data_IF_040803495439
#
_entry.id   IF_040803495439
#
_cell.length_a   1.000
_cell.length_b   1.000
_cell.length_c   1.000
_cell.angle_alpha   90.00
_cell.angle_beta   90.00
_cell.angle_gamma   90.00
#
_symmetry.space_group_name_H-M   'P 1'
#
loop_
_entity.id
_entity.type
_entity.pdbx_description
1 polymer ?
#
# COMPACT_ATOMS: atom_id res chain seq x y z
N UNK A 1 4.94 -0.68 1.96
CA UNK A 1 5.03 -0.87 3.33
C UNK A 1 3.88 -1.47 4.04
N UNK A 2 2.65 -0.41 3.99
CA UNK A 2 1.54 -0.67 5.02
C UNK A 2 0.71 -2.25 5.22
N UNK A 3 0.57 -3.06 3.83
CA UNK A 3 0.28 -4.26 3.97
C UNK A 3 1.29 -4.95 4.53
N UNK A 4 2.56 -5.07 4.55
CA UNK A 4 3.27 -5.99 5.26
C UNK A 4 3.35 -5.85 6.30
N UNK A 5 2.98 -4.68 7.31
CA UNK A 5 3.18 -4.28 8.66
C UNK A 5 1.68 -4.82 8.97
N UNK A 6 0.55 -4.98 7.95
CA UNK A 6 -0.55 -5.37 8.92
C UNK A 6 -0.67 -7.37 8.81
N UNK A 7 0.13 -7.76 7.99
CA UNK A 7 0.28 -9.09 7.88
C UNK A 7 1.11 -9.51 9.02
N UNK A 8 2.26 -9.17 9.47
CA UNK A 8 3.15 -9.31 10.39
C UNK A 8 2.49 -8.79 11.83
N UNK A 9 1.68 -7.85 11.85
CA UNK A 9 0.65 -7.25 12.91
C UNK A 9 -0.39 -8.83 13.33
N UNK A 10 -1.08 -9.32 12.09
CA UNK A 10 -1.87 -10.25 12.10
C UNK A 10 -1.60 -11.68 12.57
N UNK A 11 -0.21 -12.18 11.74
CA UNK A 11 0.53 -13.07 12.22
C UNK A 11 0.93 -13.06 13.51
N UNK A 12 1.46 -12.05 14.18
CA UNK A 12 1.63 -12.05 15.14
C UNK A 12 1.02 -12.70 16.42
N UNK A 13 -0.20 -12.85 16.06
CA UNK A 13 -1.41 -13.47 17.15
C UNK A 13 -1.73 -12.32 18.08
N UNK A 14 -1.28 -10.71 18.68
CA UNK A 14 -1.48 -10.07 19.22
C UNK A 14 -2.72 -9.11 19.23
N UNK A 15 -3.33 -9.45 18.46
CA UNK A 15 -4.72 -8.69 18.27
C UNK A 15 -5.81 -9.73 18.40
N UNK A 16 -6.52 -9.47 19.60
CA UNK A 16 -7.96 -10.09 19.77
C UNK A 16 -8.63 -10.41 19.01
N UNK A 17 -9.05 -9.12 18.25
CA UNK A 17 -10.45 -8.76 17.54
C UNK A 17 -10.23 -8.78 15.85
N UNK A 18 -9.84 -9.54 15.30
CA UNK A 18 -9.12 -9.43 13.90
C UNK A 18 -9.83 -9.97 13.13
N UNK A 19 -11.24 -9.53 12.43
CA UNK A 19 -12.35 -10.13 11.45
C UNK A 19 -11.67 -10.23 10.14
N UNK A 20 -10.48 -9.76 9.93
CA UNK A 20 -10.27 -9.79 8.15
C UNK A 20 -8.94 -9.42 7.83
N UNK A 21 -8.21 -10.01 7.02
CA UNK A 21 -7.43 -8.91 6.98
C UNK A 21 -7.45 -8.76 5.00
N UNK A 22 -7.12 -7.00 4.83
CA UNK A 22 -6.62 -6.69 3.65
C UNK A 22 -5.48 -6.58 3.36
N UNK A 23 -5.07 -6.73 1.99
CA UNK A 23 -3.55 -5.97 1.39
C UNK A 23 -3.76 -5.77 0.15
N UNK A 24 -3.06 -4.65 -0.14
CA UNK A 24 -3.44 -3.74 -1.39
C UNK A 24 -2.17 -3.78 -1.85
N UNK A 25 -2.02 -3.96 -2.94
CA UNK A 25 -0.76 -3.77 -3.84
C UNK A 25 0.77 -4.60 -3.46
N UNK A 26 0.57 -5.93 -2.62
CA UNK A 26 1.95 -5.98 -1.78
C UNK A 26 1.82 -7.55 -2.44
N UNK A 27 3.41 -7.76 -3.33
CA UNK A 27 3.32 -9.29 -3.24
C UNK A 27 4.88 -9.58 -2.98
N UNK A 28 5.52 -10.72 -2.28
CA UNK A 28 6.76 -10.53 -1.83
C UNK A 28 7.52 -10.28 -2.81
N UNK A 29 7.61 -11.41 -3.55
CA UNK A 29 8.51 -11.38 -5.08
C UNK A 29 8.28 -10.29 -6.03
N UNK A 30 7.78 -9.25 -5.97
CA UNK A 30 7.70 -8.28 -6.80
C UNK A 30 8.06 -6.60 -6.30
N UNK A 31 8.09 -6.83 -4.56
CA UNK A 31 8.26 -5.73 -3.96
C UNK A 31 9.75 -5.77 -3.33
N UNK A 32 10.54 -7.34 -3.43
CA UNK A 32 11.54 -7.64 -3.40
C UNK A 32 12.61 -7.25 -4.61
N UNK A 33 12.24 -7.47 -5.89
CA UNK A 33 12.76 -6.84 -6.58
C UNK A 33 12.72 -5.29 -6.98
N UNK A 34 11.70 -4.75 -6.85
CA UNK A 34 11.39 -3.03 -6.25
C UNK A 34 12.58 -2.89 -5.16
N UNK A 35 13.14 -3.42 -4.56
CA UNK A 35 14.09 -2.37 -3.45
C UNK A 35 14.89 -2.09 -4.03
N UNK A 36 16.02 -2.86 -4.86
CA UNK A 36 16.75 -2.53 -6.40
C UNK A 36 16.79 -1.02 -6.03
N UNK A 37 15.46 -0.72 -7.06
CA UNK A 37 15.20 0.41 -7.68
C UNK A 37 14.80 1.34 -7.11
N UNK A 38 14.34 1.56 -5.88
CA UNK A 38 13.51 2.13 -4.79
C UNK A 38 14.76 3.20 -4.28
N UNK A 39 15.74 3.03 -4.16
CA UNK A 39 17.06 4.38 -4.34
C UNK A 39 17.01 4.91 -4.87
N UNK A 40 17.05 4.62 -6.05
CA UNK A 40 16.69 5.77 -7.35
C UNK A 40 15.39 6.59 -7.43
N UNK A 41 14.03 5.98 -7.30
CA UNK A 41 12.80 6.69 -6.83
C UNK A 41 13.45 7.59 -5.61
N UNK A 42 13.62 7.31 -4.51
CA UNK A 42 13.81 8.44 -3.47
C UNK A 42 14.34 9.03 -3.74
N UNK A 43 16.04 9.27 -4.48
CA UNK A 43 16.48 10.18 -4.72
C UNK A 43 16.11 11.08 -6.36
N UNK A 44 15.59 10.51 -6.50
CA UNK A 44 14.80 11.78 -8.00
C UNK A 44 13.89 12.48 -7.45
N UNK A 45 13.40 12.41 -6.27
CA UNK A 45 12.47 13.61 -5.26
C UNK A 45 12.71 14.76 -5.07
N UNK A 46 11.99 16.02 -5.38
CA UNK A 46 12.58 16.95 -5.28
C UNK A 46 13.19 16.96 -3.70
N UNK A 47 14.44 17.96 -3.25
CA UNK A 47 14.15 17.82 -1.94
C UNK A 47 13.44 18.65 -0.80
N UNK A 48 13.15 20.36 -1.60
CA UNK A 48 12.89 20.56 -0.87
C UNK A 48 10.83 21.48 -2.45
N UNK A 49 10.11 21.59 -1.71
CA UNK A 49 9.06 22.69 -2.08
C UNK A 49 8.93 23.71 -1.84
N UNK A 50 8.68 24.78 -2.33
CA UNK A 50 8.34 26.49 -2.28
C UNK A 50 6.73 26.44 -1.26
N UNK A 51 5.73 25.41 -1.92
CA UNK A 51 4.68 25.47 -1.26
C UNK A 51 3.86 23.98 -0.96
N UNK A 52 2.97 24.01 -0.28
CA UNK A 52 2.09 22.71 -0.78
C UNK A 52 1.24 22.65 -2.10
N UNK A 53 1.26 23.59 -2.59
CA UNK A 53 0.55 23.70 -4.19
C UNK A 53 1.39 23.17 -4.90
N UNK A 54 2.72 23.09 -4.87
CA UNK A 54 3.73 23.08 -5.45
C UNK A 54 3.79 21.52 -5.12
N UNK A 55 3.94 20.91 -4.50
CA UNK A 55 3.94 19.70 -3.96
C UNK A 55 2.56 18.75 -4.24
N UNK A 56 1.60 19.50 -4.41
CA UNK A 56 0.58 18.43 -5.00
C UNK A 56 0.93 18.38 -6.13
N UNK A 57 1.10 19.39 -7.18
CA UNK A 57 1.48 19.78 -8.48
C UNK A 57 2.51 18.98 -9.18
N UNK A 58 3.76 18.36 -8.36
CA UNK A 58 4.83 17.62 -8.69
C UNK A 58 3.90 16.61 -8.44
N UNK A 59 3.56 15.86 -7.63
CA UNK A 59 2.84 14.31 -7.22
C UNK A 59 1.71 14.25 -8.24
N UNK A 60 1.01 14.77 -8.59
CA UNK A 60 0.00 14.82 -9.58
C UNK A 60 0.83 14.47 -11.26
N UNK A 61 1.93 15.51 -11.65
CA UNK A 61 2.69 15.37 -12.45
C UNK A 61 3.58 13.88 -12.87
N UNK A 62 4.07 13.53 -11.66
CA UNK A 62 5.12 12.58 -11.50
C UNK A 62 4.37 11.14 -11.42
N UNK A 63 2.78 11.34 -11.61
CA UNK A 63 1.98 10.65 -11.32
C UNK A 63 1.94 9.50 -10.31
N UNK A 64 2.30 10.29 -9.16
CA UNK A 64 2.95 10.01 -8.01
C UNK A 64 1.13 9.43 -6.77
N UNK A 65 0.17 10.31 -7.74
CA UNK A 65 -1.54 10.01 -7.59
C UNK A 65 -1.80 10.25 -9.00
N UNK A 66 -2.88 9.76 -9.29
CA UNK A 66 -3.78 10.25 -10.50
C UNK A 66 -4.73 11.04 -10.39
N UNK A 67 -5.32 11.10 -8.73
CA UNK A 67 -6.76 11.52 -8.62
C UNK A 67 -6.28 12.55 -7.71
N UNK A 68 -6.45 13.86 -8.54
CA UNK A 68 -6.40 15.26 -7.94
C UNK A 68 -6.93 15.78 -6.58
N UNK A 69 -8.16 15.00 -6.11
CA UNK A 69 -8.85 15.21 -4.91
C UNK A 69 -8.25 14.71 -3.95
N UNK A 70 -7.97 14.15 -4.24
CA UNK A 70 -6.79 12.56 -2.67
C UNK A 70 -5.81 13.44 -2.60
N UNK A 71 -4.63 13.23 -3.65
CA UNK A 71 -3.67 13.87 -3.98
C UNK A 71 -3.81 15.34 -2.69
N UNK A 72 -4.53 16.34 -3.25
CA UNK A 72 -4.79 17.89 -2.12
C UNK A 72 -5.13 17.36 -0.38
N UNK A 73 -5.46 16.25 -0.43
CA UNK A 73 -5.81 15.40 1.26
C UNK A 73 -4.62 15.08 2.09
N UNK A 74 -3.80 13.80 0.60
CA UNK A 74 -2.90 13.24 1.14
C UNK A 74 -1.61 14.13 1.01
N UNK A 75 -1.17 14.71 -0.04
CA UNK A 75 0.21 15.35 0.23
C UNK A 75 0.75 16.52 1.20
N UNK A 76 -0.51 17.18 1.64
CA UNK A 76 -0.07 17.99 2.87
C UNK A 76 0.67 17.26 4.31
N UNK A 77 -0.13 15.98 4.71
CA UNK A 77 0.78 15.28 5.56
C UNK A 77 1.94 14.58 5.06
N UNK A 78 2.09 14.64 4.01
CA UNK A 78 3.91 13.84 3.39
C UNK A 78 4.91 15.03 3.48
N UNK A 79 4.66 15.92 3.98
CA UNK A 79 5.59 17.20 3.70
C UNK A 79 5.66 18.22 5.38
N UNK A 80 6.89 18.45 5.91
CA UNK A 80 6.67 19.29 6.73
C UNK A 80 7.64 20.89 6.70
N UNK A 81 7.18 21.51 7.59
CA UNK A 81 7.43 22.80 7.34
C UNK A 81 9.30 22.77 7.39
N UNK A 82 9.85 23.30 6.27
CA UNK A 82 11.67 23.41 6.93
C UNK A 82 11.79 24.36 7.94
N UNK A 83 13.24 24.25 8.54
CA UNK A 83 13.66 24.46 9.90
C UNK A 83 14.20 26.11 9.69
N UNK A 84 13.69 26.45 8.39
CA UNK A 84 13.67 27.88 7.47
C UNK A 84 12.37 28.63 7.57
N UNK A 85 11.50 27.88 7.74
CA UNK A 85 9.94 28.69 7.68
C UNK A 85 9.93 28.62 6.38
N UNK A 86 10.45 28.71 5.72
CA UNK A 86 10.53 29.00 3.59
C UNK A 86 10.30 28.28 2.70
N UNK A 87 9.99 27.00 3.33
CA UNK A 87 9.41 25.96 2.32
C UNK A 87 9.14 24.91 3.09
N UNK A 88 8.93 23.43 2.69
CA UNK A 88 8.53 22.62 3.01
C UNK A 88 9.84 21.26 2.38
N UNK A 89 9.94 20.11 3.38
CA UNK A 89 10.32 19.40 3.25
C UNK A 89 9.62 17.59 3.66
N UNK A 90 10.10 16.78 2.91
CA UNK A 90 9.65 15.55 3.47
C UNK A 90 9.57 14.93 5.23
N UNK A 91 8.48 14.74 4.97
CA UNK A 91 8.03 14.64 6.53
C UNK A 91 8.95 13.57 6.98
N UNK A 92 9.24 12.09 6.18
CA UNK A 92 10.11 11.05 6.49
C UNK A 92 11.18 10.88 5.79
N UNK A 93 12.79 11.14 6.00
CA UNK A 93 13.67 10.19 5.43
C UNK A 93 13.65 8.72 5.05
N UNK A 94 12.78 8.39 3.99
CA UNK A 94 12.43 7.05 3.63
C UNK A 94 14.29 6.00 3.40
N UNK A 95 15.03 6.71 3.56
CA UNK A 95 16.47 6.00 3.22
C UNK A 95 17.07 5.82 4.52
N UNK A 96 16.42 6.27 5.05
CA UNK A 96 16.91 6.08 6.82
C UNK A 96 16.06 4.24 7.24
N UNK A 97 15.13 4.26 6.84
CA UNK A 97 13.95 2.75 6.68
C UNK A 97 15.32 1.86 5.59
N UNK A 98 15.75 2.23 5.07
CA UNK A 98 16.24 1.34 3.78
C UNK A 98 16.85 -0.04 4.52
N UNK A 99 17.34 -0.54 5.78
CA UNK A 99 17.62 -1.44 6.84
C UNK A 99 17.16 -2.28 6.76
N UNK A 100 15.79 -2.02 6.82
CA UNK A 100 14.50 -2.71 7.57
C UNK A 100 13.20 -2.72 6.22
N UNK A 101 13.81 -2.54 4.98
CA UNK A 101 12.90 -3.05 3.73
C UNK A 101 12.57 -4.78 3.70
N UNK A 102 14.11 -5.33 3.55
CA UNK A 102 14.12 -6.55 3.27
C UNK A 102 13.13 -7.33 4.58
N UNK A 103 13.19 -7.11 5.63
CA UNK A 103 12.56 -7.70 6.80
C UNK A 103 11.09 -7.23 6.60
N UNK A 104 10.65 -6.59 6.19
CA UNK A 104 9.19 -6.24 5.46
C UNK A 104 8.55 -7.03 4.79
N UNK A 105 9.45 -7.84 3.59
CA UNK A 105 8.84 -8.65 2.71
C UNK A 105 9.26 -9.75 2.89
N UNK A 106 10.66 -10.05 3.33
CA UNK A 106 10.95 -11.70 3.41
C UNK A 106 9.86 -12.41 3.77
N UNK A 107 9.68 -13.87 3.29
CA UNK A 107 8.21 -14.43 3.66
C UNK A 107 7.17 -14.27 4.13
N UNK A 108 7.05 -12.86 3.27
CA UNK A 108 5.67 -11.98 3.37
C UNK A 108 4.21 -12.97 3.09
N UNK A 109 4.61 -13.30 1.75
CA UNK A 109 3.37 -14.47 1.44
C UNK A 109 2.79 -15.47 2.02
N UNK A 110 4.05 -16.21 2.43
CA UNK A 110 3.80 -17.49 3.82
C UNK A 110 3.21 -17.00 4.57
N UNK A 111 3.55 -16.05 5.33
CA UNK A 111 2.84 -15.62 6.68
C UNK A 111 1.51 -14.75 6.14
N UNK A 112 0.89 -14.28 5.11
CA UNK A 112 -0.22 -13.77 4.86
C UNK A 112 -1.05 -14.79 4.94
N UNK A 113 -0.32 -16.29 3.79
CA UNK A 113 -1.13 -17.41 3.70
C UNK A 113 -1.97 -18.52 5.07
N UNK A 114 -0.21 -18.10 6.78
CA UNK A 114 -1.07 -18.29 7.86
C UNK A 114 -1.65 -17.58 8.69
N UNK A 115 -1.92 -16.64 8.00
CA UNK A 115 -2.66 -15.48 9.19
C UNK A 115 -4.57 -16.80 9.17
N UNK A 116 -4.93 -16.42 10.31
CA UNK A 116 -6.34 -17.30 10.65
C UNK A 116 -7.66 -16.39 9.66
N UNK A 117 -7.52 -15.08 10.13
CA UNK A 117 -8.72 -14.57 9.40
C UNK A 117 -9.10 -14.58 7.89
N UNK A 118 -10.64 -14.40 7.32
CA UNK A 118 -10.57 -13.80 5.76
C UNK A 118 -9.45 -13.23 5.59
N UNK A 119 -8.85 -13.49 4.23
CA UNK A 119 -8.09 -12.25 3.40
C UNK A 119 -8.38 -12.01 2.16
N UNK A 120 -8.27 -10.94 1.95
CA UNK A 120 -7.99 -10.18 0.29
C UNK A 120 -7.26 -9.60 -0.05
N UNK A 121 -6.76 -10.11 -1.11
CA UNK A 121 -5.62 -9.31 -1.73
C UNK A 121 -5.91 -8.13 -2.80
N UNK A 122 -5.82 -7.55 -3.13
CA UNK A 122 -6.22 -6.35 -3.75
C UNK A 122 -5.05 -5.59 -4.61
N UNK A 123 -4.64 -6.17 -5.72
CA UNK A 123 -3.59 -5.41 -7.00
C UNK A 123 -4.15 -4.69 -8.10
N UNK A 124 -3.22 -3.60 -8.31
CA UNK A 124 -3.10 -2.27 -9.47
C UNK A 124 -3.32 -2.87 -10.77
N UNK A 125 -2.45 -3.80 -10.95
CA UNK A 125 -2.31 -4.70 -12.10
C UNK A 125 -2.15 -5.99 -12.30
N UNK A 126 -2.05 -7.31 -13.16
CA UNK A 126 -1.94 -8.44 -13.31
C UNK A 126 -0.22 -8.49 -12.87
N UNK A 127 0.23 -8.56 -11.92
CA UNK A 127 1.28 -8.65 -11.75
C UNK A 127 1.20 -10.08 -11.21
N UNK A 128 2.47 -10.51 -11.37
CA UNK A 128 2.03 -11.76 -11.13
C UNK A 128 2.86 -12.32 -9.70
N UNK A 129 1.50 -12.46 -8.85
CA UNK A 129 1.44 -13.94 -7.88
C UNK A 129 2.81 -15.06 -8.17
N UNK A 130 3.20 -14.68 -6.82
CA UNK A 130 4.51 -15.29 -6.44
C UNK A 130 3.82 -16.54 -6.52
N UNK A 131 5.05 -17.68 -6.29
CA UNK A 131 4.47 -19.00 -6.58
C UNK A 131 3.46 -19.58 -5.19
N UNK A 132 4.20 -18.94 -4.03
CA UNK A 132 3.25 -19.42 -2.79
C UNK A 132 1.91 -18.94 -2.71
N UNK A 133 1.93 -17.40 -3.10
CA UNK A 133 0.31 -16.65 -3.43
C UNK A 133 -0.33 -17.19 -4.87
N UNK A 134 0.26 -17.98 -5.68
CA UNK A 134 -0.43 -18.49 -6.56
C UNK A 134 -1.23 -19.50 -6.20
N UNK A 135 -0.10 -20.43 -5.62
CA UNK A 135 -0.71 -22.03 -4.89
C UNK A 135 -1.72 -21.30 -4.11
N UNK A 136 -1.47 -20.34 -3.02
CA UNK A 136 -2.76 -20.44 -2.32
C UNK A 136 -3.78 -19.41 -2.81
N UNK A 137 -3.94 -18.93 -3.91
CA UNK A 137 -5.04 -18.98 -4.82
C UNK A 137 -5.69 -20.03 -5.58
N UNK A 138 -5.31 -20.56 -5.79
CA UNK A 138 -5.70 -21.80 -6.85
C UNK A 138 -6.38 -22.97 -5.68
N UNK A 139 -5.81 -22.82 -3.99
CA UNK A 139 -6.70 -23.74 -3.40
C UNK A 139 -7.79 -22.59 -2.65
N UNK A 140 -7.91 -21.30 -3.11
CA UNK A 140 -8.63 -20.51 -2.63
C UNK A 140 -8.66 -20.09 -1.10
N UNK A 141 -7.34 -19.95 -0.97
CA UNK A 141 -7.05 -19.86 1.00
C UNK A 141 -7.34 -17.57 1.16
N UNK A 142 -7.56 -17.34 0.30
CA UNK A 142 -8.09 -15.79 0.26
C UNK A 142 -8.58 -15.42 -1.03
N UNK A 143 -9.53 -13.97 -1.30
CA UNK A 143 -10.07 -13.48 -2.06
C UNK A 143 -9.17 -12.34 -2.95
N UNK A 144 -8.92 -12.97 -4.16
CA UNK A 144 -7.70 -12.02 -5.15
C UNK A 144 -8.95 -10.95 -5.78
N UNK A 145 -8.83 -10.03 -5.94
CA UNK A 145 -9.10 -8.81 -6.43
C UNK A 145 -8.38 -7.76 -7.34
N UNK A 146 -8.47 -7.99 -8.94
CA UNK A 146 -7.87 -6.91 -10.12
C UNK A 146 -8.09 -5.82 -9.93
N UNK A 147 -7.53 -4.26 -9.40
CA UNK A 147 -8.38 -3.00 -9.83
C UNK A 147 -7.75 -2.26 -10.80
N UNK A 148 -8.22 -2.44 -11.87
CA UNK A 148 -7.27 -1.71 -13.27
C UNK A 148 -7.43 -0.46 -13.35
N UNK A 149 -6.15 0.42 -14.04
CA UNK A 149 -5.97 1.49 -14.03
C UNK A 149 -5.62 2.74 -13.19
N UNK A 150 -5.46 2.10 -11.76
CA UNK A 150 -4.00 2.63 -11.06
C UNK A 150 -3.01 2.88 -11.11
N UNK A 151 -2.73 4.11 -10.36
CA UNK A 151 -1.28 4.26 -10.20
C UNK A 151 -0.11 3.76 -8.79
N UNK A 152 0.27 4.43 -8.21
CA UNK A 152 0.79 4.12 -6.93
C UNK A 152 0.37 3.26 -5.90
N UNK A 153 -1.13 4.31 -6.10
CA UNK A 153 -1.82 4.17 -4.32
C UNK A 153 -3.20 4.09 -5.15
N UNK A 154 -3.93 2.85 -4.85
CA UNK A 154 -4.85 2.30 -5.95
C UNK A 154 -5.58 2.73 -4.89
N UNK A 155 -5.98 2.86 -3.20
CA UNK A 155 -6.92 3.75 -2.23
C UNK A 155 -6.93 5.01 -2.82
N UNK A 156 -6.23 5.43 -3.17
CA UNK A 156 -6.05 7.13 -3.52
C UNK A 156 -6.34 7.27 -5.33
N UNK A 157 -6.03 6.93 -6.01
CA UNK A 157 -6.98 6.66 -7.61
C UNK A 157 -7.86 5.98 -7.73
N UNK A 158 -8.59 4.88 -6.69
CA UNK A 158 -10.04 4.06 -7.34
C UNK A 158 -10.21 4.39 -5.73
N UNK A 159 -10.59 5.45 -5.18
CA UNK A 159 -11.27 5.08 -3.52
C UNK A 159 -12.65 4.27 -3.97
N UNK A 160 -13.74 4.78 -4.78
CA UNK A 160 -14.86 4.21 -4.60
C UNK A 160 -15.16 2.32 -4.73
N UNK A 161 -14.34 2.23 -6.07
CA UNK A 161 -13.73 0.84 -6.23
C UNK A 161 -12.99 0.25 -5.31
N UNK A 162 -12.21 0.74 -4.62
CA UNK A 162 -11.74 0.09 -3.25
C UNK A 162 -12.67 -0.44 -2.44
N UNK A 163 -13.71 0.60 -1.91
CA UNK A 163 -14.68 0.73 -1.42
C UNK A 163 -15.39 -0.48 -1.62
N UNK A 164 -16.00 -0.29 -2.61
CA UNK A 164 -17.22 -1.68 -3.34
C UNK A 164 -16.56 -2.82 -3.15
N UNK A 165 -15.32 -3.14 -3.57
CA UNK A 165 -14.58 -4.30 -3.28
C UNK A 165 -14.63 -4.99 -1.84
N UNK A 166 -14.47 -3.67 -0.69
CA UNK A 166 -14.43 -4.28 0.79
C UNK A 166 -15.45 -4.46 1.42
N UNK A 167 -16.58 -3.72 0.94
CA UNK A 167 -17.62 -3.78 1.51
C UNK A 167 -17.95 -4.83 0.48
N UNK A 168 -18.17 -5.61 -0.35
CA UNK A 168 -18.56 -7.12 -0.68
C UNK A 168 -17.72 -7.91 0.56
N UNK A 169 -16.76 -7.56 -0.23
CA UNK A 169 -15.75 -8.71 0.93
C UNK A 169 -16.43 -8.74 2.32
N UNK A 170 -16.48 -7.90 2.98
CA UNK A 170 -17.41 -7.53 4.57
C UNK A 170 -18.75 -8.01 4.78
N UNK A 171 -19.70 -7.75 3.33
CA UNK A 171 -20.39 -8.52 3.20
C UNK A 171 -20.87 -10.18 3.26
N UNK A 172 -20.12 -10.42 2.14
CA UNK A 172 -19.18 -12.20 1.82
C UNK A 172 -19.22 -12.95 3.29
N UNK A 173 -18.28 -12.15 4.07
CA UNK A 173 -17.73 -12.55 5.74
C UNK A 173 -18.67 -12.29 6.49
N UNK A 174 -19.90 -11.67 6.50
CA UNK A 174 -20.96 -11.51 7.41
C UNK A 174 -19.99 -10.17 8.61
N UNK A 175 -19.13 -9.57 8.14
CA UNK A 175 -18.33 -8.73 9.09
C UNK A 175 -19.96 -7.69 9.07
N UNK A 176 -20.41 -7.26 8.21
CA UNK A 176 -21.65 -6.22 8.20
C UNK A 176 -22.66 -6.32 7.46
N UNK A 177 -23.90 -6.02 7.38
CA UNK A 177 -24.75 -6.09 6.36
C UNK A 177 -24.96 -5.14 5.31
N UNK A 178 -25.72 -5.33 4.36
CA UNK A 178 -25.80 -4.80 3.28
C UNK A 178 -27.11 -4.17 4.13
N UNK A 179 -26.98 -2.47 3.94
CA UNK A 179 -28.17 -1.52 3.94
C UNK A 179 -29.49 -1.85 2.94
#
# INVERSE_FOLDING_TARGET
MGGALAVHAVHSNRMDAVVGLGVIDVVEGSAMESLSVMGVVINSRPKHFASVEGAIKWCIEMGMARNMRAARISMPSQITQDDSGRGFKWRTDLHKTQPYWVGWFKGLSKMFLECSPPKILILAGVDRLDTDLTVGQMQGKFQNTILPKVGHAVQEDSPDKLADTLARFAVRFRFCTSK
#
